data_IF_521467495432
#
_entry.id   IF_521467495432
#
_cell.length_a   1.000
_cell.length_b   1.000
_cell.length_c   1.000
_cell.angle_alpha   90.00
_cell.angle_beta   90.00
_cell.angle_gamma   90.00
#
_symmetry.space_group_name_H-M   'P 1'
#
loop_
_entity.id
_entity.type
_entity.pdbx_description
1 polymer ?
#
# COMPACT_ATOMS: atom_id res chain seq x y z
N UNK A 1 -24.35 10.80 -23.01
CA UNK A 1 -22.97 11.64 -23.39
C UNK A 1 -21.60 11.28 -24.68
N UNK A 2 -20.98 11.26 -25.29
CA UNK A 2 -19.86 10.86 -25.38
C UNK A 2 -19.18 11.89 -25.63
N UNK A 3 -17.65 11.51 -25.49
CA UNK A 3 -16.61 13.01 -25.39
C UNK A 3 -16.64 13.52 -27.11
N UNK A 4 -16.86 12.77 -28.10
CA UNK A 4 -17.39 13.76 -29.25
C UNK A 4 -17.76 14.59 -29.10
N UNK A 5 -19.05 14.69 -28.30
CA UNK A 5 -20.33 15.53 -27.95
C UNK A 5 -19.77 16.92 -27.04
N UNK A 6 -18.76 16.51 -26.18
CA UNK A 6 -18.12 17.64 -25.78
C UNK A 6 -17.63 19.23 -26.64
N UNK A 7 -17.97 20.06 -25.56
CA UNK A 7 -17.97 21.79 -25.72
C UNK A 7 -17.13 22.21 -24.40
N UNK A 8 -16.65 23.71 -25.13
CA UNK A 8 -15.95 24.04 -23.96
C UNK A 8 -17.12 24.52 -22.87
N UNK A 9 -16.48 24.41 -21.96
CA UNK A 9 -17.75 24.69 -20.78
C UNK A 9 -18.42 23.77 -20.08
N UNK A 10 -18.38 23.09 -20.76
CA UNK A 10 -19.32 21.36 -20.18
C UNK A 10 -18.66 20.89 -18.91
N UNK A 11 -19.44 20.23 -18.20
CA UNK A 11 -18.77 20.11 -17.03
C UNK A 11 -18.74 18.05 -17.18
N UNK A 12 -17.66 17.95 -16.62
CA UNK A 12 -17.08 16.52 -16.29
C UNK A 12 -16.99 16.22 -14.93
N UNK A 13 -17.65 15.33 -15.08
CA UNK A 13 -17.20 14.65 -13.56
C UNK A 13 -15.73 13.90 -13.33
N UNK A 14 -15.01 14.15 -12.41
CA UNK A 14 -14.10 13.38 -12.36
C UNK A 14 -14.23 12.75 -10.68
N UNK A 15 -13.51 11.31 -10.56
CA UNK A 15 -13.55 10.27 -9.54
C UNK A 15 -12.23 10.08 -9.04
N UNK A 16 -11.64 10.68 -8.41
CA UNK A 16 -10.06 9.84 -7.77
C UNK A 16 -10.32 8.81 -7.20
N UNK A 17 -9.97 7.65 -7.35
CA UNK A 17 -9.71 6.01 -6.91
C UNK A 17 -8.83 5.94 -5.82
N UNK A 18 -7.74 7.06 -5.74
CA UNK A 18 -6.93 7.56 -4.45
C UNK A 18 -7.74 7.91 -3.60
N UNK A 19 -7.36 9.39 -3.69
CA UNK A 19 -8.28 9.70 -3.16
C UNK A 19 -9.52 9.64 -2.28
N UNK A 20 -10.23 9.03 -2.91
CA UNK A 20 -11.74 8.85 -2.66
C UNK A 20 -12.14 10.39 -2.94
N UNK A 21 -12.61 10.89 -3.57
CA UNK A 21 -13.08 12.28 -3.54
C UNK A 21 -13.62 12.09 -5.26
N UNK A 22 -15.19 13.02 -5.48
CA UNK A 22 -15.62 13.09 -6.89
C UNK A 22 -15.72 15.16 -6.87
N UNK A 23 -14.87 15.65 -7.88
CA UNK A 23 -15.08 16.73 -8.32
C UNK A 23 -15.53 17.11 -9.85
N UNK A 24 -16.53 18.20 -9.92
CA UNK A 24 -16.85 18.71 -11.00
C UNK A 24 -15.98 19.66 -11.52
N UNK A 25 -15.50 19.78 -13.06
CA UNK A 25 -15.10 20.24 -13.84
C UNK A 25 -15.26 20.72 -14.71
N UNK A 26 -14.48 21.99 -15.84
CA UNK A 26 -14.84 22.65 -16.17
C UNK A 26 -14.25 22.38 -17.30
N UNK A 27 -15.06 22.15 -18.75
CA UNK A 27 -13.89 21.80 -19.90
C UNK A 27 -13.34 23.06 -20.38
N UNK A 28 -11.92 23.31 -20.73
CA UNK A 28 -11.31 24.38 -20.67
C UNK A 28 -11.47 24.58 -22.36
N UNK A 29 -11.42 23.27 -23.16
CA UNK A 29 -10.85 23.17 -24.32
C UNK A 29 -11.35 21.77 -25.02
N UNK A 30 -11.51 21.59 -26.18
CA UNK A 30 -11.85 20.37 -26.85
C UNK A 30 -11.44 20.24 -28.16
N UNK A 31 -10.71 19.52 -28.33
CA UNK A 31 -9.91 18.71 -29.57
C UNK A 31 -11.00 18.59 -30.64
N UNK A 32 -11.24 18.53 -32.08
CA UNK A 32 -11.64 17.85 -33.30
C UNK A 32 -11.24 16.79 -32.85
N UNK A 33 -12.15 15.78 -33.43
CA UNK A 33 -11.82 14.48 -33.14
C UNK A 33 -10.83 13.78 -34.44
N UNK A 34 -9.49 13.22 -34.09
CA UNK A 34 -8.35 12.86 -34.73
C UNK A 34 -8.03 11.80 -34.63
N UNK A 35 -6.83 10.90 -35.37
CA UNK A 35 -6.60 9.85 -35.00
C UNK A 35 -5.11 10.07 -33.97
N UNK A 36 -4.95 9.23 -33.25
CA UNK A 36 -3.75 9.44 -32.07
C UNK A 36 -2.88 8.77 -33.16
N UNK A 37 -1.76 9.82 -33.34
CA UNK A 37 -0.72 9.78 -34.18
C UNK A 37 0.78 8.70 -33.57
N UNK A 38 0.57 7.95 -32.07
CA UNK A 38 1.13 7.57 -31.14
C UNK A 38 0.77 6.13 -31.38
N UNK A 39 -0.33 6.15 -31.76
CA UNK A 39 -1.46 4.15 -31.54
C UNK A 39 -2.67 4.26 -32.51
N UNK A 40 -2.69 4.17 -34.07
CA UNK A 40 -3.69 4.33 -34.65
C UNK A 40 -4.15 3.47 -34.54
N UNK A 41 -4.24 2.42 -33.81
CA UNK A 41 -5.48 1.34 -33.57
C UNK A 41 -6.52 1.51 -32.42
N UNK A 42 -6.13 2.74 -32.00
CA UNK A 42 -6.75 3.38 -30.89
C UNK A 42 -8.43 3.87 -31.31
N UNK A 43 -8.56 3.83 -32.53
CA UNK A 43 -9.45 4.68 -33.12
C UNK A 43 -9.41 6.53 -33.20
N UNK A 44 -10.51 6.75 -33.31
CA UNK A 44 -11.01 8.41 -33.12
C UNK A 44 -10.85 8.47 -32.01
N UNK A 45 -9.94 9.50 -31.72
CA UNK A 45 -9.71 10.21 -29.87
C UNK A 45 -10.01 11.87 -29.86
N UNK A 46 -10.04 12.41 -28.76
CA UNK A 46 -10.46 13.18 -28.66
C UNK A 46 -10.06 13.90 -27.43
N UNK A 47 -8.72 15.38 -27.45
CA UNK A 47 -8.01 15.58 -26.16
C UNK A 47 -9.25 16.80 -25.60
N UNK A 48 -8.93 16.54 -24.37
CA UNK A 48 -10.06 17.34 -23.49
C UNK A 48 -8.97 17.92 -22.36
N UNK A 49 -9.23 19.52 -22.34
CA UNK A 49 -8.37 19.99 -21.30
C UNK A 49 -9.48 20.44 -20.14
N UNK A 50 -9.29 19.70 -19.17
CA UNK A 50 -9.42 20.25 -17.70
C UNK A 50 -8.19 21.09 -16.89
N UNK A 51 -8.94 21.94 -16.16
CA UNK A 51 -7.88 23.03 -15.59
C UNK A 51 -6.36 22.95 -16.45
N UNK A 52 -5.60 22.81 -16.00
CA UNK A 52 -4.21 23.17 -16.74
C UNK A 52 -3.40 21.69 -17.43
N UNK A 53 -4.46 20.58 -17.20
CA UNK A 53 -4.08 19.39 -17.85
C UNK A 53 -5.08 18.41 -18.88
N UNK A 54 -4.30 18.09 -19.80
CA UNK A 54 -5.55 18.07 -21.38
C UNK A 54 -5.14 15.99 -21.20
N UNK A 55 -5.82 15.79 -21.28
CA UNK A 55 -6.46 14.02 -21.40
C UNK A 55 -6.48 13.24 -22.60
N UNK A 56 -6.51 12.90 -23.28
CA UNK A 56 -6.68 12.30 -24.79
C UNK A 56 -7.77 11.00 -24.31
N UNK A 57 -9.31 10.94 -25.25
CA UNK A 57 -10.04 9.82 -24.46
C UNK A 57 -11.00 9.26 -26.20
N UNK A 58 -10.93 8.07 -26.37
CA UNK A 58 -11.85 7.64 -27.46
C UNK A 58 -13.30 8.21 -27.66
N UNK A 59 -13.32 9.31 -29.12
CA UNK A 59 -14.07 9.77 -29.36
C UNK A 59 -15.53 9.01 -29.00
N UNK A 60 -16.11 7.81 -29.34
CA UNK A 60 -16.94 7.49 -28.63
C UNK A 60 -17.38 6.92 -27.56
N UNK A 61 -16.33 7.31 -26.36
CA UNK A 61 -16.58 6.57 -25.04
C UNK A 61 -17.23 7.47 -24.63
N UNK A 62 -18.37 6.99 -23.46
CA UNK A 62 -18.52 7.96 -22.32
C UNK A 62 -17.87 7.90 -21.05
N UNK A 63 -16.58 7.01 -20.80
CA UNK A 63 -15.85 7.27 -19.36
C UNK A 63 -14.48 6.88 -19.54
N UNK A 64 -13.79 7.97 -18.99
CA UNK A 64 -12.50 8.26 -19.47
C UNK A 64 -11.81 7.82 -18.34
N UNK A 65 -10.61 6.35 -18.42
CA UNK A 65 -9.78 5.89 -17.49
C UNK A 65 -8.17 6.66 -17.77
N UNK A 66 -7.85 7.25 -16.64
CA UNK A 66 -6.45 7.88 -15.99
C UNK A 66 -6.00 6.96 -15.35
N UNK A 67 -4.15 6.97 -15.00
CA UNK A 67 -3.91 6.10 -14.09
C UNK A 67 -4.79 5.52 -12.53
N UNK A 68 -5.27 7.09 -12.34
CA UNK A 68 -6.38 7.03 -11.08
C UNK A 68 -7.34 7.60 -11.14
N UNK A 69 -7.50 8.09 -12.40
CA UNK A 69 -9.27 8.89 -12.38
C UNK A 69 -9.88 8.04 -13.38
N UNK A 70 -11.30 8.27 -12.75
CA UNK A 70 -12.50 8.09 -14.00
C UNK A 70 -12.93 9.20 -14.15
N UNK A 71 -12.99 9.95 -15.10
CA UNK A 71 -13.48 10.87 -15.74
C UNK A 71 -14.63 10.44 -16.76
N UNK A 72 -15.52 11.49 -16.53
CA UNK A 72 -16.89 11.40 -18.01
C UNK A 72 -18.17 12.45 -17.48
N UNK A 73 -18.74 12.59 -18.70
CA UNK A 73 -19.42 13.90 -18.69
C UNK A 73 -20.81 13.50 -18.03
N UNK A 74 -21.12 11.80 -17.92
CA UNK A 74 -22.34 11.48 -17.48
C UNK A 74 -22.06 11.09 -15.64
N UNK A 75 -23.02 11.47 -15.01
CA UNK A 75 -22.50 11.19 -13.54
C UNK A 75 -22.96 9.58 -13.45
N UNK A 76 -23.98 9.21 -13.97
CA UNK A 76 -24.54 7.87 -13.72
C UNK A 76 -23.54 7.04 -14.03
N UNK A 77 -22.40 6.93 -14.93
CA UNK A 77 -21.44 6.14 -15.41
C UNK A 77 -20.23 6.39 -14.06
N UNK A 78 -19.92 7.73 -13.57
CA UNK A 78 -18.97 7.55 -12.71
C UNK A 78 -19.85 7.01 -11.27
N UNK A 79 -20.90 7.07 -11.31
CA UNK A 79 -21.36 6.44 -9.73
C UNK A 79 -21.30 4.92 -10.14
N UNK A 80 -21.98 4.61 -11.05
CA UNK A 80 -21.21 3.13 -11.38
C UNK A 80 -19.66 2.54 -11.35
N UNK A 81 -19.20 3.36 -11.78
CA UNK A 81 -17.60 3.17 -11.39
C UNK A 81 -17.40 3.14 -9.57
N UNK A 82 -17.84 4.28 -9.16
CA UNK A 82 -17.98 4.02 -7.57
C UNK A 82 -18.17 2.85 -6.84
N UNK A 83 -19.38 2.09 -7.29
CA UNK A 83 -19.85 0.99 -6.98
C UNK A 83 -19.23 0.14 -7.25
N UNK A 84 -18.41 -0.04 -8.66
CA UNK A 84 -17.56 -1.36 -8.47
C UNK A 84 -16.31 -0.95 -7.71
N UNK A 85 -16.09 0.24 -7.65
CA UNK A 85 -14.84 0.03 -7.14
C UNK A 85 -15.26 -0.04 -5.34
N UNK A 86 -16.30 -0.03 -4.74
CA UNK A 86 -16.67 -0.02 -3.50
C UNK A 86 -16.95 -1.92 -3.14
N UNK A 87 -17.59 -2.69 -4.46
CA UNK A 87 -17.47 -3.65 -4.44
C UNK A 87 -16.10 -4.60 -4.48
N UNK A 88 -15.22 -3.81 -4.76
CA UNK A 88 -14.06 -4.59 -5.25
C UNK A 88 -13.17 -4.46 -3.81
N UNK A 89 -13.33 -3.30 -2.99
CA UNK A 89 -12.63 -3.22 -1.87
C UNK A 89 -13.81 -3.81 -0.64
N UNK A 90 -14.97 -4.16 -0.82
CA UNK A 90 -15.87 -4.94 0.26
C UNK A 90 -15.55 -6.77 -0.07
N UNK A 91 -14.64 -6.85 -1.06
CA UNK A 91 -14.38 -8.72 -1.59
C UNK A 91 -13.13 -8.58 -1.25
N UNK A 92 -12.28 -7.50 -1.23
CA UNK A 92 -10.71 -7.49 -0.81
C UNK A 92 -10.59 -7.54 0.51
N UNK A 93 -11.36 -6.96 1.88
CA UNK A 93 -11.69 -7.01 3.29
C UNK A 93 -12.33 -8.07 3.19
N UNK A 94 -13.34 -8.94 2.74
CA UNK A 94 -13.65 -10.33 2.93
C UNK A 94 -12.49 -10.87 2.67
N UNK A 95 -11.58 -11.47 1.94
CA UNK A 95 -10.46 -11.96 1.86
C UNK A 95 -9.48 -12.15 2.90
N UNK A 96 -9.21 -10.78 3.55
CA UNK A 96 -8.27 -10.28 4.81
C UNK A 96 -8.43 -11.61 5.74
N UNK A 97 -9.18 -11.75 6.31
CA UNK A 97 -9.60 -13.06 7.51
C UNK A 97 -8.68 -14.20 6.84
N UNK A 98 -8.26 -14.68 5.90
CA UNK A 98 -8.43 -15.94 5.03
C UNK A 98 -7.16 -15.67 4.83
N UNK A 99 -6.49 -14.62 4.21
CA UNK A 99 -5.12 -14.39 4.64
C UNK A 99 -4.10 -14.13 5.22
N UNK A 100 -5.22 -13.79 6.20
CA UNK A 100 -4.48 -13.75 7.88
C UNK A 100 -4.11 -14.96 7.98
N UNK A 101 -5.19 -15.86 7.96
CA UNK A 101 -5.09 -17.65 8.04
C UNK A 101 -3.99 -18.37 7.83
N UNK A 102 -3.67 -17.66 6.17
CA UNK A 102 -2.84 -18.75 5.32
C UNK A 102 -1.73 -18.11 5.18
N UNK A 103 -1.13 -16.55 5.92
CA UNK A 103 0.39 -16.39 6.20
C UNK A 103 1.20 -17.33 7.01
N UNK A 104 0.67 -17.70 7.93
CA UNK A 104 1.67 -18.24 9.08
C UNK A 104 1.76 -19.52 8.43
N UNK A 105 0.85 -19.99 7.61
CA UNK A 105 1.20 -21.76 6.86
C UNK A 105 2.03 -21.48 5.77
N UNK A 106 2.05 -20.29 5.27
CA UNK A 106 3.20 -20.18 4.19
C UNK A 106 4.59 -19.81 4.33
N UNK A 107 4.69 -19.46 6.53
CA UNK A 107 6.03 -19.07 6.50
C UNK A 107 6.41 -20.51 7.12
N UNK A 108 5.62 -21.54 7.74
CA UNK A 108 6.29 -23.23 7.68
C UNK A 108 7.20 -23.34 6.45
N UNK A 109 6.20 -23.66 5.38
CA UNK A 109 6.20 -23.75 4.22
C UNK A 109 7.53 -23.18 3.49
N UNK A 110 8.22 -21.83 3.79
CA UNK A 110 9.33 -21.37 3.50
C UNK A 110 10.46 -22.00 4.50
N UNK A 111 10.14 -22.28 5.90
CA UNK A 111 10.92 -22.32 6.77
C UNK A 111 11.37 -24.51 6.11
N UNK A 112 10.27 -24.80 5.37
CA UNK A 112 10.50 -26.03 5.22
C UNK A 112 11.22 -26.36 4.09
N UNK A 113 11.08 -25.40 3.32
CA UNK A 113 12.11 -25.32 2.01
C UNK A 113 13.43 -24.84 2.06
N UNK A 114 13.54 -23.65 2.79
CA UNK A 114 15.06 -23.34 3.14
C UNK A 114 15.27 -23.74 4.34
N UNK A 115 15.86 -24.90 4.37
CA UNK A 115 16.21 -25.42 5.80
C UNK A 115 17.73 -24.73 6.53
N UNK A 116 18.32 -24.09 5.99
CA UNK A 116 19.27 -23.20 6.06
C UNK A 116 18.71 -21.72 7.01
N UNK A 117 17.56 -21.45 6.83
CA UNK A 117 16.94 -20.48 7.40
C UNK A 117 16.12 -20.87 8.89
N UNK A 118 15.80 -22.59 9.22
CA UNK A 118 15.54 -23.14 10.27
C UNK A 118 16.79 -23.45 11.03
N UNK A 119 17.67 -23.95 10.89
CA UNK A 119 19.19 -23.72 11.22
C UNK A 119 19.35 -22.69 11.84
N UNK A 120 19.64 -21.34 10.86
CA UNK A 120 19.76 -20.11 11.19
C UNK A 120 19.03 -19.38 12.79
N UNK A 121 17.55 -19.69 12.68
CA UNK A 121 16.84 -19.38 14.02
C UNK A 121 16.83 -20.21 14.82
N UNK A 122 17.29 -21.51 14.69
CA UNK A 122 17.86 -22.41 15.88
C UNK A 122 18.69 -22.02 16.24
N UNK A 123 19.69 -21.77 15.64
CA UNK A 123 21.19 -21.50 15.98
C UNK A 123 20.94 -19.85 16.95
N UNK A 124 19.88 -18.95 16.01
CA UNK A 124 20.16 -17.72 17.32
C UNK A 124 19.28 -17.87 18.23
N UNK A 125 18.42 -18.62 18.34
CA UNK A 125 17.54 -18.75 19.23
C UNK A 125 18.70 -19.25 20.71
N UNK A 126 19.07 -20.18 20.41
CA UNK A 126 20.23 -20.75 21.10
C UNK A 126 21.36 -19.89 21.77
N UNK A 127 21.88 -19.45 20.71
CA UNK A 127 22.68 -18.08 21.09
C UNK A 127 21.82 -16.95 21.84
N UNK A 128 21.08 -16.45 21.82
CA UNK A 128 20.18 -15.88 22.65
C UNK A 128 19.69 -16.15 24.12
N UNK A 129 19.53 -17.89 24.50
CA UNK A 129 19.58 -18.00 25.48
C UNK A 129 20.64 -17.94 26.27
N UNK A 130 22.01 -18.35 25.43
CA UNK A 130 23.28 -18.53 25.57
C UNK A 130 23.76 -17.22 26.40
N UNK A 131 23.27 -16.27 25.85
CA UNK A 131 23.67 -15.12 25.87
C UNK A 131 22.40 -14.33 27.66
N UNK A 132 21.45 -14.88 27.40
CA UNK A 132 20.82 -14.86 28.95
C UNK A 132 21.45 -15.70 30.25
N UNK A 133 21.98 -16.54 29.58
CA UNK A 133 22.68 -17.40 30.35
C UNK A 133 24.33 -16.90 31.41
N UNK A 134 25.12 -16.23 30.26
CA UNK A 134 25.85 -15.62 30.73
C UNK A 134 26.07 -14.83 31.16
N UNK A 135 24.46 -13.34 30.94
CA UNK A 135 24.52 -12.29 31.53
C UNK A 135 23.85 -12.49 33.28
N UNK A 136 23.43 -13.45 33.26
CA UNK A 136 23.14 -14.38 34.47
C UNK A 136 23.84 -14.41 35.69
N UNK A 137 25.00 -15.15 34.57
CA UNK A 137 26.40 -15.84 35.43
C UNK A 137 26.95 -14.65 35.87
N UNK A 138 27.17 -13.60 34.83
CA UNK A 138 28.13 -12.19 35.20
C UNK A 138 27.28 -11.26 36.78
N UNK A 139 26.14 -11.68 36.23
CA UNK A 139 25.46 -10.79 37.63
C UNK A 139 25.70 -11.24 39.03
N UNK A 140 25.16 -12.68 38.96
CA UNK A 140 25.91 -13.86 40.18
C UNK A 140 27.74 -13.59 40.70
N UNK A 141 28.26 -13.39 39.84
CA UNK A 141 29.94 -12.96 39.85
C UNK A 141 29.96 -11.16 40.56
N UNK A 142 29.37 -10.60 39.96
CA UNK A 142 29.43 -9.44 40.39
C UNK A 142 28.92 -9.31 41.97
N UNK A 143 27.60 -10.16 41.90
CA UNK A 143 26.93 -10.26 43.37
C UNK A 143 27.94 -11.13 44.66
N UNK A 144 28.25 -11.69 44.32
CA UNK A 144 29.40 -12.91 45.22
C UNK A 144 30.99 -11.68 45.13
N UNK A 145 31.15 -11.14 44.39
CA UNK A 145 32.32 -9.78 44.55
C UNK A 145 31.90 -8.90 45.50
N UNK A 146 30.34 -8.30 45.29
CA UNK A 146 29.97 -7.48 46.33
C UNK A 146 30.11 -7.85 47.59
N UNK A 147 29.50 -9.25 47.67
CA UNK A 147 29.40 -9.79 49.41
C UNK A 147 30.69 -9.92 50.09
N UNK A 148 31.83 -10.58 48.63
CA UNK A 148 33.53 -10.34 49.32
C UNK A 148 33.69 -9.33 50.04
N UNK A 149 33.84 -8.10 49.02
CA UNK A 149 34.08 -6.67 49.47
C UNK A 149 33.51 -5.89 51.09
N UNK A 150 32.48 -6.19 50.96
CA UNK A 150 31.40 -6.02 52.13
C UNK A 150 32.10 -6.40 53.60
N UNK A 151 32.29 -8.15 52.98
CA UNK A 151 32.90 -8.77 54.18
C UNK A 151 34.31 -8.41 55.19
N UNK A 152 34.93 -7.72 54.24
CA UNK A 152 36.19 -7.03 55.11
C UNK A 152 36.25 -5.60 55.45
N UNK A 153 35.09 -4.78 55.19
CA UNK A 153 35.07 -3.77 56.39
C UNK A 153 34.40 -4.25 57.24
N UNK A 154 34.43 -4.91 58.19
CA UNK A 154 33.78 -5.51 59.42
C UNK A 154 34.37 -5.55 60.47
N UNK A 155 36.06 -5.63 59.89
CA UNK A 155 37.05 -6.13 61.13
C UNK A 155 37.75 -4.83 61.55
N UNK A 156 37.43 -4.01 61.44
CA UNK A 156 38.08 -2.51 61.51
C UNK A 156 37.68 -1.17 62.24
N UNK A 157 36.93 -1.87 63.32
CA UNK A 157 36.13 -1.04 64.09
C UNK A 157 36.08 -1.08 65.06
N UNK A 158 37.03 -1.71 65.98
CA UNK A 158 37.35 -2.31 67.69
C UNK A 158 38.88 -1.69 68.29
N UNK A 159 38.73 -0.09 67.88
CA UNK A 159 40.03 0.03 68.92
C UNK A 159 39.57 1.62 69.36
#
# INVERSE_FOLDING_TARGET
MMFRDLKQGDTLYVYDRVAITLSAEKVVNVSAPHLDKNNVANGMMVDVTIGNVQYSFKDASEVGYTTNLVISPNRACVLREVKNHKTNNETQISMTPRLQEELPKLDVVIEELEPELKEKKEQDAKLAKLAEEIQSMKQMFEQALKQMSNGSKRVDTEI
#
